data_IF_811971954134
#
_entry.id   IF_811971954134
#
_cell.length_a   1.000
_cell.length_b   1.000
_cell.length_c   1.000
_cell.angle_alpha   90.00
_cell.angle_beta   90.00
_cell.angle_gamma   90.00
#
_symmetry.space_group_name_H-M   'P 1'
#
loop_
_entity.id
_entity.type
_entity.pdbx_description
1 polymer ?
#
# COMPACT_ATOMS: atom_id res chain seq x y z
N UNK A 1 -19.15 -6.82 -0.01
CA UNK A 1 -18.29 -5.99 -0.09
C UNK A 1 -16.83 -5.67 0.93
N UNK A 2 -15.76 -5.06 0.07
CA UNK A 2 -14.52 -5.13 1.29
C UNK A 2 -14.26 -4.82 2.53
N UNK A 3 -13.81 -5.77 3.60
CA UNK A 3 -14.10 -5.46 4.74
C UNK A 3 -12.53 -4.79 5.43
N UNK A 4 -11.72 -5.42 4.39
CA UNK A 4 -10.23 -5.03 4.70
C UNK A 4 -9.52 -4.82 3.60
N UNK A 5 -9.22 -2.79 3.70
CA UNK A 5 -8.96 -2.70 2.32
C UNK A 5 -7.30 -1.55 2.52
N UNK A 6 -6.28 -2.53 1.35
CA UNK A 6 -5.14 -1.75 1.68
C UNK A 6 -5.08 -0.81 0.52
N UNK A 7 -4.37 0.60 1.03
CA UNK A 7 -4.25 1.80 0.24
C UNK A 7 -2.70 2.21 0.40
N UNK A 8 -2.24 2.32 -0.70
CA UNK A 8 -0.61 2.52 -1.15
C UNK A 8 -0.46 4.14 -0.72
N UNK A 9 -0.20 4.68 -0.24
CA UNK A 9 0.59 5.97 0.07
C UNK A 9 1.54 6.54 -0.29
N UNK A 10 1.85 7.48 -1.07
CA UNK A 10 3.22 7.90 -1.71
C UNK A 10 3.51 9.19 -0.82
N UNK A 11 2.12 10.01 0.03
CA UNK A 11 2.79 11.83 -0.04
C UNK A 11 2.07 12.81 -1.28
N UNK A 12 1.52 11.94 -2.61
CA UNK A 12 1.23 12.94 -3.70
C UNK A 12 -0.59 13.39 -3.26
N UNK A 13 -1.05 14.07 -3.90
CA UNK A 13 -2.36 14.92 -3.80
C UNK A 13 -3.21 13.39 -4.02
N UNK A 14 -2.76 12.97 -4.77
CA UNK A 14 -3.33 11.57 -5.23
C UNK A 14 -3.77 10.41 -4.82
N UNK A 15 -2.62 10.14 -4.01
CA UNK A 15 -2.30 8.74 -2.88
C UNK A 15 -3.58 9.28 -1.61
N UNK A 16 -3.47 10.57 -0.66
CA UNK A 16 -4.37 11.31 0.00
C UNK A 16 -5.71 11.11 -0.51
N UNK A 17 -6.27 11.87 -1.43
CA UNK A 17 -7.22 11.66 -1.96
C UNK A 17 -8.15 10.13 -2.31
N UNK A 18 -7.01 9.02 -2.45
CA UNK A 18 -7.09 7.76 -2.45
C UNK A 18 -7.53 7.44 -0.97
N UNK A 19 -6.96 7.20 -0.22
CA UNK A 19 -7.15 7.04 1.17
C UNK A 19 -8.20 7.95 1.88
N UNK A 20 -8.81 9.14 1.36
CA UNK A 20 -9.99 9.58 1.94
C UNK A 20 -11.10 9.08 1.17
N UNK A 21 -11.14 8.27 -0.06
CA UNK A 21 -12.57 7.51 -0.54
C UNK A 21 -12.23 6.17 -0.11
N UNK A 22 -11.26 5.41 0.40
CA UNK A 22 -11.29 3.87 1.11
C UNK A 22 -11.95 4.12 2.58
N UNK A 23 -11.73 4.97 3.39
CA UNK A 23 -12.28 5.42 4.41
C UNK A 23 -13.72 5.91 4.08
N UNK A 24 -14.36 6.24 3.19
CA UNK A 24 -15.78 6.42 3.13
C UNK A 24 -16.14 5.50 2.46
N UNK A 25 -15.71 4.18 1.90
CA UNK A 25 -16.23 2.50 1.94
C UNK A 25 -16.17 1.99 2.96
N UNK A 26 -14.75 1.74 3.75
CA UNK A 26 -14.85 1.09 4.98
C UNK A 26 -16.07 1.36 6.24
N UNK A 27 -16.36 2.57 6.05
CA UNK A 27 -17.19 3.06 6.90
C UNK A 27 -19.03 2.68 6.40
N UNK A 28 -18.95 2.68 4.92
CA UNK A 28 -20.38 2.01 4.19
C UNK A 28 -20.48 0.56 5.21
N UNK A 29 -19.31 -0.14 4.54
CA UNK A 29 -19.49 -1.51 4.96
C UNK A 29 -18.71 -1.79 6.32
N UNK A 30 -18.96 -1.46 6.85
CA UNK A 30 -18.17 -1.75 8.66
C UNK A 30 -16.67 -2.71 8.06
N UNK A 31 -15.94 -1.76 7.39
CA UNK A 31 -14.33 -2.53 7.49
C UNK A 31 -13.15 -1.41 7.92
N UNK A 32 -11.93 -2.07 6.82
CA UNK A 32 -10.95 -1.32 7.90
C UNK A 32 -10.19 -0.96 6.82
N UNK A 33 -9.11 0.71 6.76
CA UNK A 33 -8.21 0.82 6.24
C UNK A 33 -7.04 0.41 6.57
N UNK A 34 -6.30 -0.20 5.55
CA UNK A 34 -4.28 -0.32 6.24
C UNK A 34 -3.96 0.86 4.89
N UNK A 35 -2.89 1.62 6.21
CA UNK A 35 -2.47 2.58 4.28
C UNK A 35 -0.38 1.85 4.41
N UNK A 36 -0.39 1.73 3.52
CA UNK A 36 0.86 0.86 3.47
C UNK A 36 1.90 2.34 2.36
N UNK A 37 2.81 3.09 3.52
CA UNK A 37 3.94 3.50 2.26
C UNK A 37 5.54 2.64 2.52
N UNK A 38 5.69 2.42 1.03
CA UNK A 38 7.05 1.93 0.88
C UNK A 38 8.14 2.81 0.39
N UNK A 39 8.99 2.80 1.46
CA UNK A 39 10.48 3.23 1.45
C UNK A 39 11.71 2.29 0.60
N UNK A 40 12.22 3.06 -0.35
CA UNK A 40 13.53 2.41 -0.99
C UNK A 40 15.08 2.72 -0.16
N UNK A 41 15.07 2.01 0.92
CA UNK A 41 16.14 1.82 1.69
C UNK A 41 17.42 2.33 0.59
N UNK A 42 17.48 1.52 -0.70
CA UNK A 42 18.71 0.88 -1.05
C UNK A 42 19.04 2.26 -1.87
N UNK A 43 17.91 3.05 -2.42
CA UNK A 43 17.90 4.42 -2.90
C UNK A 43 18.11 5.89 -2.08
N UNK A 44 17.51 5.56 -0.70
CA UNK A 44 17.93 5.92 0.38
C UNK A 44 18.83 6.74 0.51
N UNK A 45 19.98 5.54 1.24
CA UNK A 45 21.07 5.02 1.70
C UNK A 45 22.49 5.41 1.00
N UNK A 46 22.44 5.30 -0.31
CA UNK A 46 23.19 5.55 -1.85
C UNK A 46 23.92 3.67 -1.33
N UNK A 47 23.53 3.29 -0.48
CA UNK A 47 24.17 1.77 -0.48
C UNK A 47 23.36 0.99 -1.79
N UNK A 48 24.11 0.72 -2.72
CA UNK A 48 23.69 -0.29 -3.85
C UNK A 48 23.17 -1.27 -3.38
N UNK A 49 21.93 -1.79 -3.79
CA UNK A 49 21.14 -2.94 -3.69
C UNK A 49 22.17 -4.38 -3.11
N UNK A 50 22.26 -4.51 -1.84
CA UNK A 50 22.54 -5.42 -1.70
C UNK A 50 21.52 -6.95 -1.47
N UNK A 51 21.22 -6.92 -2.81
CA UNK A 51 20.07 -8.27 -3.40
C UNK A 51 18.63 -6.99 -3.29
N UNK A 52 18.03 -6.87 -4.33
CA UNK A 52 16.60 -6.42 -5.07
C UNK A 52 15.69 -7.49 -3.83
N UNK A 53 14.80 -6.73 -3.36
CA UNK A 53 13.65 -7.91 -2.83
C UNK A 53 12.94 -8.61 -4.03
N UNK A 54 12.97 -10.34 -4.38
CA UNK A 54 12.02 -10.61 -5.29
C UNK A 54 10.82 -9.53 -5.77
N UNK A 55 10.42 -9.74 -6.97
CA UNK A 55 9.52 -8.48 -7.30
C UNK A 55 8.26 -9.50 -6.33
N UNK A 56 7.42 -8.71 -5.32
CA UNK A 56 5.78 -9.13 -5.66
C UNK A 56 5.34 -9.38 -7.01
N UNK A 57 5.49 -10.11 -7.60
CA UNK A 57 4.29 -9.79 -9.11
C UNK A 57 3.13 -10.55 -8.88
N UNK A 58 3.34 -11.41 -7.72
CA UNK A 58 1.53 -12.20 -7.57
C UNK A 58 2.08 -12.26 -6.16
N UNK A 59 1.02 -11.48 -5.69
CA UNK A 59 0.41 -12.66 -3.95
C UNK A 59 0.00 -13.54 -4.57
N UNK A 60 0.27 -14.89 -4.18
CA UNK A 60 -0.06 -16.12 -4.75
C UNK A 60 -1.39 -16.02 -3.56
N UNK A 61 -2.53 -15.93 -4.19
CA UNK A 61 -3.48 -16.12 -2.69
C UNK A 61 -4.32 -17.95 -3.31
N UNK A 62 -3.64 -18.52 -2.71
CA UNK A 62 -3.62 -19.76 -2.25
C UNK A 62 -4.76 -20.15 -1.61
N UNK A 63 -5.97 -20.68 -1.81
CA UNK A 63 -6.82 -20.65 -1.17
C UNK A 63 -7.17 -22.15 -0.68
#
# INVERSE_FOLDING_TARGET
MFKKILVPVDGSKHSIMAAVRAVDIAEKYHGSVTLLHVINISQLTGLGSMQDPPLISEAIVNN
#
